data_IF_234499274015
#
_entry.id   IF_234499274015
#
_cell.length_a   1.000
_cell.length_b   1.000
_cell.length_c   1.000
_cell.angle_alpha   90.00
_cell.angle_beta   90.00
_cell.angle_gamma   90.00
#
_symmetry.space_group_name_H-M   'P 1'
#
loop_
_entity.id
_entity.type
_entity.pdbx_description
1 polymer ?
#
# COMPACT_ATOMS: atom_id res chain seq x y z
N UNK A 1 34.75 -15.31 -15.85
CA UNK A 1 34.43 -14.84 -14.69
C UNK A 1 33.92 -13.47 -14.64
N UNK A 2 33.33 -12.90 -15.72
CA UNK A 2 33.75 -11.68 -15.77
C UNK A 2 32.24 -10.56 -15.82
N UNK A 3 31.45 -11.59 -16.05
CA UNK A 3 29.54 -10.80 -15.89
C UNK A 3 29.41 -10.07 -14.54
N UNK A 4 29.55 -10.91 -13.62
CA UNK A 4 29.19 -10.79 -12.06
C UNK A 4 29.76 -9.07 -11.49
N UNK A 5 30.97 -8.98 -12.07
CA UNK A 5 31.73 -7.93 -11.49
C UNK A 5 31.15 -6.51 -12.24
N UNK A 6 30.80 -6.61 -13.57
CA UNK A 6 30.27 -5.34 -14.19
C UNK A 6 28.78 -4.97 -14.28
N UNK A 7 28.30 -6.17 -13.14
CA UNK A 7 26.68 -6.08 -12.89
C UNK A 7 26.50 -5.40 -11.52
N UNK A 8 27.46 -5.18 -10.54
CA UNK A 8 26.94 -5.05 -9.24
C UNK A 8 27.30 -3.13 -9.07
N UNK A 9 28.49 -2.61 -10.19
CA UNK A 9 28.11 -1.17 -10.25
C UNK A 9 26.47 -0.55 -10.78
N UNK A 10 26.44 -1.50 -11.61
CA UNK A 10 24.91 -1.07 -11.99
C UNK A 10 24.13 -1.48 -11.56
N UNK A 11 23.45 -2.44 -10.84
CA UNK A 11 22.71 -2.48 -9.70
C UNK A 11 22.36 -1.41 -8.64
N UNK A 12 23.59 -1.30 -8.13
CA UNK A 12 24.43 0.08 -7.29
C UNK A 12 23.85 1.33 -7.75
N UNK A 13 23.90 1.51 -9.16
CA UNK A 13 23.93 2.74 -9.76
C UNK A 13 22.38 2.74 -9.55
N UNK A 14 21.58 1.86 -10.19
CA UNK A 14 20.01 2.05 -10.23
C UNK A 14 19.52 2.44 -8.68
N UNK A 15 19.98 1.63 -7.95
CA UNK A 15 19.31 1.51 -6.44
C UNK A 15 19.64 3.01 -6.58
N UNK A 16 20.85 3.46 -6.01
CA UNK A 16 21.23 5.08 -5.87
C UNK A 16 20.28 6.18 -6.91
N UNK A 17 20.12 5.71 -7.55
CA UNK A 17 19.17 6.78 -8.47
C UNK A 17 17.18 6.48 -8.33
N UNK A 18 17.27 5.32 -8.17
CA UNK A 18 15.55 5.03 -7.36
C UNK A 18 15.93 6.00 -6.32
N UNK A 19 16.87 5.49 -5.00
CA UNK A 19 16.85 6.25 -3.59
C UNK A 19 16.84 7.76 -3.95
N UNK A 20 17.82 8.36 -4.89
CA UNK A 20 18.11 10.11 -5.33
C UNK A 20 16.35 9.98 -5.53
N UNK A 21 15.65 9.53 -6.25
CA UNK A 21 14.31 9.81 -6.68
C UNK A 21 13.34 9.88 -5.60
N UNK A 22 12.73 8.74 -4.82
CA UNK A 22 12.19 8.90 -3.74
C UNK A 22 12.41 10.29 -2.64
N UNK A 23 14.10 10.31 -2.47
CA UNK A 23 13.97 11.26 -1.57
C UNK A 23 14.84 12.48 -2.24
N UNK A 24 14.22 13.54 -2.84
CA UNK A 24 14.51 14.60 -3.36
C UNK A 24 15.27 15.83 -2.82
N UNK A 25 14.60 15.97 -1.60
CA UNK A 25 14.87 16.64 -1.10
C UNK A 25 15.42 16.42 0.70
N UNK A 26 16.18 17.67 1.04
CA UNK A 26 17.04 17.53 2.17
C UNK A 26 15.84 17.66 3.28
N UNK A 27 15.97 16.88 4.70
CA UNK A 27 15.09 17.89 5.74
C UNK A 27 15.39 18.37 6.69
N UNK A 28 14.87 20.05 5.90
CA UNK A 28 15.30 21.18 6.36
C UNK A 28 13.99 21.37 7.51
N UNK A 29 14.23 22.07 8.44
CA UNK A 29 12.98 22.45 9.56
C UNK A 29 11.78 23.82 9.20
N UNK A 30 12.14 24.07 8.06
CA UNK A 30 10.74 25.54 7.62
C UNK A 30 9.73 25.01 7.21
N UNK A 31 8.51 25.60 7.40
CA UNK A 31 7.33 24.93 6.98
C UNK A 31 7.21 24.69 5.59
N UNK A 32 7.94 25.45 4.55
CA UNK A 32 7.67 25.59 2.76
C UNK A 32 8.15 24.24 2.71
N UNK A 33 9.62 23.70 2.85
CA UNK A 33 9.84 22.92 2.78
C UNK A 33 9.47 21.62 2.81
N UNK A 34 9.05 21.42 4.37
CA UNK A 34 8.17 20.14 4.56
C UNK A 34 6.84 19.96 3.39
N UNK A 35 6.66 21.46 2.84
CA UNK A 35 5.01 21.00 2.07
C UNK A 35 5.83 20.81 0.58
N UNK A 36 6.72 21.25 0.27
CA UNK A 36 7.38 20.78 -1.22
C UNK A 36 8.08 19.29 -1.32
N UNK A 37 8.00 18.75 0.09
CA UNK A 37 8.59 17.65 -0.12
C UNK A 37 7.36 16.91 0.05
N UNK A 38 6.44 16.76 0.73
CA UNK A 38 4.67 15.65 0.91
C UNK A 38 4.42 16.43 -0.77
N UNK A 39 4.30 17.21 -1.44
CA UNK A 39 3.76 18.12 -2.61
C UNK A 39 4.96 16.87 -3.66
N UNK A 40 5.89 16.69 -3.58
CA UNK A 40 7.34 16.43 -4.29
C UNK A 40 7.18 14.83 -4.62
N UNK A 41 6.71 13.85 -3.77
CA UNK A 41 6.69 12.94 -3.48
C UNK A 41 4.96 12.41 -3.78
N UNK A 42 4.63 11.64 -4.30
CA UNK A 42 3.12 10.61 -5.21
C UNK A 42 2.81 10.33 -3.57
N UNK A 43 3.40 9.29 -2.99
CA UNK A 43 2.98 8.70 -1.90
C UNK A 43 2.70 9.70 -0.55
N UNK A 44 3.68 10.55 -0.73
CA UNK A 44 3.38 11.81 0.64
C UNK A 44 2.28 12.59 0.21
N UNK A 45 1.90 12.83 -1.04
CA UNK A 45 1.05 13.58 -1.63
C UNK A 45 -0.41 13.35 -0.94
N UNK A 46 -0.71 11.83 -0.85
CA UNK A 46 -2.06 11.51 -0.44
C UNK A 46 -2.27 11.77 1.12
N UNK A 47 -0.52 11.66 1.71
CA UNK A 47 -0.59 12.37 3.09
C UNK A 47 -0.82 13.38 3.18
N UNK A 48 -1.95 13.99 4.23
CA UNK A 48 -1.65 15.37 4.82
C UNK A 48 -0.21 15.96 5.34
N UNK A 49 -0.30 17.24 4.37
CA UNK A 49 1.52 17.39 5.62
C UNK A 49 1.02 18.14 6.61
N UNK A 50 -0.22 18.49 7.02
CA UNK A 50 -0.48 19.14 8.65
C UNK A 50 -1.52 18.81 8.87
N UNK A 51 -1.78 17.54 10.18
CA UNK A 51 -2.87 17.47 10.47
C UNK A 51 -2.77 17.77 12.04
N UNK A 52 -4.57 18.17 12.49
CA UNK A 52 -4.50 19.57 13.94
C UNK A 52 -4.34 18.10 15.12
N UNK A 53 -3.69 18.53 16.26
CA UNK A 53 -3.31 17.27 17.11
C UNK A 53 -4.71 16.51 17.53
N UNK A 54 -5.69 17.45 17.50
CA UNK A 54 -7.34 16.66 18.29
C UNK A 54 -7.54 15.53 17.13
N UNK A 55 -6.98 15.60 16.37
CA UNK A 55 -7.47 14.59 14.98
C UNK A 55 -6.80 13.36 15.28
N UNK A 56 -5.25 13.21 15.98
CA UNK A 56 -4.92 12.41 16.04
C UNK A 56 -5.03 11.78 17.74
N UNK A 57 -5.76 12.36 18.06
CA UNK A 57 -6.09 11.46 19.15
C UNK A 57 -7.31 10.26 19.53
N UNK A 58 -6.50 9.41 19.81
CA UNK A 58 -7.52 8.25 19.84
C UNK A 58 -8.84 8.24 19.78
N UNK A 59 -9.49 8.81 20.97
CA UNK A 59 -10.52 9.00 20.91
C UNK A 59 -11.73 10.06 19.89
N UNK A 60 -10.82 10.80 19.38
CA UNK A 60 -11.63 11.31 18.48
C UNK A 60 -11.74 10.43 17.00
N UNK A 61 -10.96 9.98 16.55
CA UNK A 61 -11.08 8.94 15.23
C UNK A 61 -11.63 7.47 15.42
N UNK A 62 -11.63 6.96 16.93
CA UNK A 62 -12.23 5.64 17.47
C UNK A 62 -11.10 4.33 17.02
N UNK A 63 -10.29 5.06 16.08
CA UNK A 63 -9.13 4.08 15.61
C UNK A 63 -10.55 2.88 14.02
N UNK A 64 -11.46 3.58 13.59
CA UNK A 64 -12.41 3.37 12.99
C UNK A 64 -11.21 3.23 11.17
N UNK A 65 -10.76 4.07 11.22
CA UNK A 65 -10.40 3.90 9.73
C UNK A 65 -9.45 2.79 9.47
N UNK A 66 -8.12 1.95 10.58
CA UNK A 66 -7.48 0.85 10.93
C UNK A 66 -8.46 -0.47 11.00
N UNK A 67 -9.67 0.04 11.76
CA UNK A 67 -10.31 -1.29 11.91
C UNK A 67 -11.26 -1.50 10.55
N UNK A 68 -11.37 -0.76 9.98
CA UNK A 68 -12.19 -1.04 8.86
C UNK A 68 -11.56 -1.55 7.52
N UNK A 69 -9.85 -0.69 7.46
CA UNK A 69 -8.94 -1.42 6.67
C UNK A 69 -8.26 -2.96 7.16
N UNK A 70 -8.29 -3.03 8.48
CA UNK A 70 -7.84 -4.39 8.72
C UNK A 70 -8.72 -5.41 8.98
N UNK A 71 -10.21 -4.84 9.17
CA UNK A 71 -11.29 -5.75 8.25
C UNK A 71 -11.33 -6.47 7.19
N UNK A 72 -10.96 -5.40 6.33
CA UNK A 72 -11.10 -5.31 4.99
C UNK A 72 -10.07 -6.80 4.65
N UNK A 73 -8.63 -6.21 4.91
CA UNK A 73 -7.87 -7.20 4.30
C UNK A 73 -7.83 -9.17 5.17
N UNK A 74 -8.57 -9.20 6.39
CA UNK A 74 -9.24 -10.15 6.46
C UNK A 74 -10.57 -10.84 5.70
N UNK A 75 -11.18 -9.93 5.25
CA UNK A 75 -12.61 -10.19 4.30
C UNK A 75 -11.81 -10.25 2.85
N UNK A 76 -10.55 -9.99 2.45
CA UNK A 76 -10.12 -10.47 1.22
C UNK A 76 -9.55 -11.92 1.56
N UNK A 77 -8.46 -11.81 2.61
CA UNK A 77 -7.58 -12.98 2.60
C UNK A 77 -8.53 -14.16 2.74
N UNK A 78 -10.24 -14.15 3.79
CA UNK A 78 -10.51 -15.23 4.16
C UNK A 78 -11.72 -15.29 2.72
N UNK A 79 -12.02 -14.38 1.85
CA UNK A 79 -12.19 -14.13 0.93
C UNK A 79 -12.05 -15.31 -0.23
N UNK A 80 -10.49 -14.83 -0.67
CA UNK A 80 -9.46 -15.71 -1.49
C UNK A 80 -9.80 -16.92 -0.98
N UNK A 81 -9.46 -17.26 0.02
CA UNK A 81 -9.33 -18.99 0.32
C UNK A 81 -10.69 -19.31 -0.01
N UNK A 82 -12.10 -19.12 0.08
CA UNK A 82 -13.67 -19.69 -0.32
C UNK A 82 -13.42 -19.27 -1.81
N UNK A 83 -12.67 -18.18 -2.62
CA UNK A 83 -13.38 -18.81 -3.90
C UNK A 83 -12.11 -19.85 -4.73
N UNK A 84 -11.06 -20.75 -3.61
CA UNK A 84 -10.69 -22.03 -3.97
C UNK A 84 -11.74 -23.11 -3.85
N UNK A 85 -12.43 -22.68 -2.39
CA UNK A 85 -13.17 -23.70 -2.51
C UNK A 85 -14.99 -23.89 -2.92
N UNK A 86 -15.40 -22.39 -3.30
CA UNK A 86 -16.32 -21.91 -4.00
C UNK A 86 -16.10 -22.76 -5.57
N UNK A 87 -17.71 -23.41 -5.83
CA UNK A 87 -18.04 -23.86 -7.22
C UNK A 87 -18.86 -22.68 -7.67
N UNK A 88 -18.52 -21.78 -8.95
CA UNK A 88 -20.09 -21.23 -9.01
C UNK A 88 -20.52 -22.19 -9.78
N UNK A 89 -21.86 -23.06 -9.70
CA UNK A 89 -22.25 -23.53 -10.81
C UNK A 89 -23.98 -22.86 -10.80
N UNK A 90 -24.45 -22.96 -12.00
CA UNK A 90 -25.53 -22.89 -12.48
C UNK A 90 -26.19 -23.58 -13.19
N UNK A 91 -25.44 -24.56 -13.17
CA UNK A 91 -25.96 -26.25 -13.55
C UNK A 91 -27.12 -26.89 -12.80
N UNK A 92 -28.51 -26.88 -13.37
CA UNK A 92 -29.28 -27.90 -12.62
C UNK A 92 -28.34 -29.32 -12.93
N UNK A 93 -28.61 -30.13 -11.88
CA UNK A 93 -27.75 -31.13 -11.31
C UNK A 93 -28.61 -32.15 -12.24
N UNK A 94 -28.27 -33.46 -12.59
CA UNK A 94 -29.27 -34.51 -13.59
C UNK A 94 -30.46 -34.61 -13.05
N UNK A 95 -31.40 -34.07 -11.40
CA UNK A 95 -32.11 -34.36 -11.23
C UNK A 95 -33.22 -33.14 -11.31
N UNK A 96 -32.16 -32.03 -11.75
CA UNK A 96 -32.71 -30.83 -12.06
C UNK A 96 -33.03 -29.82 -10.89
N UNK A 97 -31.90 -30.33 -9.88
CA UNK A 97 -31.85 -29.60 -8.64
C UNK A 97 -30.83 -28.86 -8.78
N UNK A 98 -30.51 -27.09 -7.76
CA UNK A 98 -28.97 -26.74 -8.27
C UNK A 98 -28.45 -27.49 -6.94
N UNK A 99 -27.57 -28.17 -8.19
CA UNK A 99 -25.95 -28.52 -7.21
C UNK A 99 -25.06 -27.68 -6.79
N UNK A 100 -25.05 -27.89 -4.99
CA UNK A 100 -23.92 -26.55 -4.82
C UNK A 100 -22.30 -26.53 -5.35
#
# INVERSE_FOLDING_TARGET
MTKMQKLKPVLLEIGRKVYGTVIRHGVDNTGLTKSKIMFGNLFLHTQPVKVHKRTLNFKTTLGAGLITFYLFLILVGTGILLMFHYVPSTHPGPDGLPEA
#
